data_IF_273069132456
#
_entry.id   IF_273069132456
#
_cell.length_a   1.000
_cell.length_b   1.000
_cell.length_c   1.000
_cell.angle_alpha   90.00
_cell.angle_beta   90.00
_cell.angle_gamma   90.00
#
_symmetry.space_group_name_H-M   'P 1'
#
loop_
_entity.id
_entity.type
_entity.pdbx_description
1 polymer ?
#
# COMPACT_ATOMS: atom_id res chain seq x y z
N UNK A 1 5.00 24.74 -3.57
CA UNK A 1 4.75 23.82 -4.56
C UNK A 1 3.76 23.08 -4.32
N UNK A 2 3.07 23.31 -5.10
CA UNK A 2 1.33 21.90 -5.09
C UNK A 2 2.16 20.78 -5.52
N UNK A 3 1.56 20.00 -5.00
CA UNK A 3 2.47 18.63 -5.09
C UNK A 3 1.33 17.74 -6.30
N UNK A 4 1.03 18.21 -7.55
CA UNK A 4 0.56 17.76 -8.39
C UNK A 4 0.60 16.32 -8.99
N UNK A 5 1.23 15.84 -8.10
CA UNK A 5 1.24 14.39 -8.43
C UNK A 5 0.07 13.71 -8.60
N UNK A 6 -0.78 13.03 -9.58
CA UNK A 6 -1.80 12.37 -9.29
C UNK A 6 -1.62 11.18 -8.40
N UNK A 7 -2.51 11.10 -7.71
CA UNK A 7 -2.83 10.04 -6.93
C UNK A 7 -2.37 8.58 -7.87
N UNK A 8 -0.99 7.88 -7.24
CA UNK A 8 -1.00 6.89 -8.21
C UNK A 8 -1.67 5.59 -8.58
N UNK A 9 -2.85 5.35 -7.90
CA UNK A 9 -4.13 4.70 -7.83
C UNK A 9 -4.28 4.57 -9.08
N UNK A 10 -4.14 5.96 -9.90
CA UNK A 10 -5.10 5.68 -11.52
C UNK A 10 -4.27 4.82 -12.30
N UNK A 11 -2.73 4.38 -11.73
CA UNK A 11 -2.10 3.39 -12.62
C UNK A 11 -2.52 2.12 -12.55
N UNK A 12 -3.15 1.79 -11.02
CA UNK A 12 -3.90 0.33 -11.21
C UNK A 12 -4.82 0.24 -12.32
N UNK A 13 -5.82 1.26 -12.60
CA UNK A 13 -6.67 1.09 -13.84
C UNK A 13 -6.44 1.06 -15.04
N UNK A 14 -4.81 1.69 -15.17
CA UNK A 14 -4.87 1.72 -16.91
C UNK A 14 -4.21 -0.01 -17.08
N UNK A 15 -4.71 -0.41 -18.41
CA UNK A 15 -4.81 -1.69 -19.16
C UNK A 15 -3.47 -1.87 -19.10
N UNK A 16 -2.03 -0.98 -19.18
CA UNK A 16 -0.80 -1.20 -19.51
C UNK A 16 -0.07 -1.85 -17.68
N UNK A 17 -0.91 -1.70 -17.28
CA UNK A 17 -0.41 -1.73 -15.91
C UNK A 17 -0.24 -3.44 -15.83
N UNK A 18 -1.36 -4.32 -16.00
CA UNK A 18 -1.06 -5.61 -16.31
C UNK A 18 -0.49 -6.17 -16.94
N UNK A 19 0.17 -5.53 -18.05
CA UNK A 19 1.41 -6.06 -19.03
C UNK A 19 2.36 -6.07 -18.50
N UNK A 20 2.70 -4.64 -17.48
CA UNK A 20 4.23 -4.41 -16.64
C UNK A 20 4.26 -5.46 -15.94
N UNK A 21 2.88 -5.57 -15.00
CA UNK A 21 3.07 -6.41 -14.22
C UNK A 21 3.63 -7.85 -14.50
N UNK A 22 3.18 -8.62 -15.65
CA UNK A 22 2.93 -10.05 -16.10
C UNK A 22 4.51 -10.44 -17.07
N UNK A 23 5.03 -9.01 -16.96
CA UNK A 23 6.42 -8.78 -17.35
C UNK A 23 7.30 -8.68 -16.18
N UNK A 24 6.90 -9.02 -15.11
CA UNK A 24 7.73 -8.87 -13.66
C UNK A 24 8.47 -7.28 -14.08
N UNK A 25 8.28 -6.13 -14.58
CA UNK A 25 8.26 -4.76 -14.06
C UNK A 25 7.82 -4.00 -13.16
N UNK A 26 6.92 -5.07 -12.24
CA UNK A 26 6.62 -4.27 -11.35
C UNK A 26 7.15 -5.00 -10.20
N UNK A 27 7.96 -4.02 -8.99
CA UNK A 27 8.13 -5.01 -7.39
C UNK A 27 6.77 -5.25 -6.95
N UNK A 28 6.59 -6.31 -6.66
CA UNK A 28 5.34 -7.00 -6.13
C UNK A 28 5.62 -6.74 -4.42
N UNK A 29 6.69 -6.25 -4.23
CA UNK A 29 6.70 -6.04 -2.57
C UNK A 29 6.06 -4.77 -2.66
N UNK A 30 6.83 -3.82 -3.68
CA UNK A 30 6.10 -2.45 -3.77
C UNK A 30 4.60 -2.37 -3.87
N UNK A 31 4.48 -2.95 -4.50
CA UNK A 31 2.77 -3.06 -4.98
C UNK A 31 2.06 -3.59 -3.82
N UNK A 32 2.51 -4.66 -3.37
CA UNK A 32 1.40 -5.22 -2.02
C UNK A 32 1.72 -4.26 -0.82
N UNK A 33 2.41 -3.16 -1.02
CA UNK A 33 3.11 -2.62 0.33
C UNK A 33 1.81 -1.01 0.03
N UNK A 34 1.46 -1.27 -0.80
CA UNK A 34 0.83 0.48 -1.83
C UNK A 34 -0.58 -0.30 -1.75
N UNK A 35 -1.16 -1.09 -1.96
CA UNK A 35 -2.46 -1.53 -1.59
C UNK A 35 -2.89 -1.75 -0.05
N UNK A 36 -1.86 -2.85 0.67
CA UNK A 36 -2.09 -2.23 1.75
C UNK A 36 -2.47 -0.95 2.71
N UNK A 37 -1.78 -0.01 2.38
CA UNK A 37 -1.62 1.66 2.69
C UNK A 37 -3.13 2.23 1.90
N UNK A 38 -3.36 1.97 0.84
CA UNK A 38 -4.56 2.47 0.01
C UNK A 38 -5.54 1.81 1.11
N UNK A 39 -5.96 0.56 1.32
CA UNK A 39 -6.89 -0.10 1.99
C UNK A 39 -6.92 0.67 3.66
N UNK A 40 -5.96 0.79 4.16
CA UNK A 40 -6.03 1.01 5.49
C UNK A 40 -6.25 2.46 5.55
N UNK A 41 -6.46 2.80 4.58
CA UNK A 41 -7.30 4.71 4.12
C UNK A 41 -8.48 4.48 4.38
N UNK A 42 -9.05 3.77 3.71
CA UNK A 42 -10.28 3.25 3.52
C UNK A 42 -10.77 2.68 4.62
N UNK A 43 -10.26 1.82 5.49
CA UNK A 43 -10.56 1.28 6.40
C UNK A 43 -10.62 1.84 7.98
N UNK A 44 -9.82 3.22 7.72
CA UNK A 44 -9.18 3.55 9.02
C UNK A 44 -11.07 5.34 8.91
N UNK A 45 -11.46 4.90 7.58
CA UNK A 45 -13.01 5.56 7.57
C UNK A 45 -13.96 5.17 8.72
N UNK A 46 -14.04 4.07 8.39
CA UNK A 46 -15.00 3.18 9.61
C UNK A 46 -14.38 2.29 10.76
N UNK A 47 -13.28 1.94 10.64
CA UNK A 47 -12.54 0.71 12.13
C UNK A 47 -11.69 1.64 12.99
N UNK A 48 -11.40 1.24 13.65
CA UNK A 48 -10.29 1.70 14.98
C UNK A 48 -9.07 1.54 14.21
N UNK A 49 -7.60 1.94 14.27
CA UNK A 49 -6.45 1.80 14.27
C UNK A 49 -6.11 -0.04 14.51
N UNK A 50 -6.51 -0.22 15.34
CA UNK A 50 -6.26 -1.41 16.07
C UNK A 50 -6.99 -2.70 15.07
N UNK A 51 -8.30 -2.30 15.10
CA UNK A 51 -9.01 -3.29 14.10
C UNK A 51 -9.05 -3.24 12.41
N UNK A 52 -8.18 -2.13 11.81
CA UNK A 52 -7.67 -1.96 10.60
C UNK A 52 -6.68 -2.94 10.39
N UNK A 53 -5.61 -2.72 11.28
CA UNK A 53 -4.10 -3.09 11.73
C UNK A 53 -4.39 -5.07 11.45
N UNK A 54 -5.37 -5.36 12.01
CA UNK A 54 -6.03 -6.85 12.15
C UNK A 54 -6.39 -7.52 10.78
N UNK A 55 -7.75 -6.67 10.50
CA UNK A 55 -8.33 -7.32 9.21
C UNK A 55 -7.39 -7.03 7.82
N UNK A 56 -6.08 -6.35 8.08
CA UNK A 56 -5.45 -6.51 6.76
C UNK A 56 -4.33 -7.40 7.01
N UNK A 57 -3.75 -7.85 8.45
CA UNK A 57 -3.02 -9.00 9.20
C UNK A 57 -3.79 -10.20 8.63
N UNK A 58 -4.90 -10.27 8.73
CA UNK A 58 -5.53 -10.96 8.39
C UNK A 58 -5.76 -11.68 6.81
N UNK A 59 -6.11 -10.25 5.44
CA UNK A 59 -6.36 -10.46 4.71
C UNK A 59 -5.14 -11.01 3.99
N UNK A 60 -3.82 -10.39 4.45
CA UNK A 60 -2.66 -10.42 3.69
C UNK A 60 -1.71 -11.47 4.06
N UNK A 61 -2.30 -12.08 5.24
CA UNK A 61 -1.63 -12.81 5.84
C UNK A 61 -0.22 -12.79 6.33
N UNK A 62 -0.07 -11.33 6.76
CA UNK A 62 1.47 -10.90 7.33
C UNK A 62 1.08 -10.81 8.75
N UNK A 63 2.28 -10.65 9.77
CA UNK A 63 1.93 -10.49 10.90
C UNK A 63 1.67 -9.18 11.22
N UNK A 64 1.05 -8.55 12.43
CA UNK A 64 0.65 -7.41 12.75
C UNK A 64 2.02 -6.46 13.20
N UNK A 65 2.96 -6.93 13.08
CA UNK A 65 4.30 -5.89 13.32
C UNK A 65 4.89 -5.56 11.62
N UNK A 66 4.28 -6.56 10.90
CA UNK A 66 5.00 -6.41 9.26
C UNK A 66 3.60 -4.96 8.83
N UNK A 67 2.74 -5.18 9.22
CA UNK A 67 1.79 -4.74 8.65
C UNK A 67 1.98 -3.05 9.17
N UNK A 68 2.26 -3.17 10.84
CA UNK A 68 2.40 -1.87 11.20
C UNK A 68 3.69 -0.97 10.47
N UNK A 69 4.69 -1.65 10.16
CA UNK A 69 6.02 -1.60 9.74
C UNK A 69 6.10 -1.00 7.99
N UNK A 70 4.86 -1.95 7.11
CA UNK A 70 4.41 -0.81 6.13
C UNK A 70 3.34 0.16 6.21
N UNK A 71 2.73 0.49 7.05
CA UNK A 71 2.06 1.28 7.26
C UNK A 71 2.64 2.72 8.27
N UNK A 72 3.51 2.34 8.81
CA UNK A 72 4.03 3.72 9.50
C UNK A 72 5.82 3.54 9.23
N UNK A 73 6.43 2.95 8.88
CA UNK A 73 7.97 3.03 8.91
C UNK A 73 8.42 4.25 8.28
N UNK A 74 8.67 4.90 8.96
CA UNK A 74 9.69 6.26 7.70
C UNK A 74 11.14 5.82 7.77
N UNK A 75 11.47 6.47 6.17
CA UNK A 75 12.26 5.94 5.25
C UNK A 75 13.15 7.30 5.86
N UNK A 76 14.01 7.00 7.10
CA UNK A 76 14.98 8.20 7.14
C UNK A 76 15.83 7.91 6.03
N UNK A 77 16.20 8.52 5.37
CA UNK A 77 16.84 8.83 4.41
C UNK A 77 18.06 9.74 4.81
N UNK A 78 19.13 8.62 5.18
CA UNK A 78 20.69 8.91 4.94
C UNK A 78 21.10 9.73 4.11
N UNK A 79 20.94 10.92 3.78
CA UNK A 79 21.74 11.85 2.88
C UNK A 79 22.74 11.88 3.20
#
# INVERSE_FOLDING_TARGET
MNNDFPNPAFLLADPSFNKFNSLGLIDPIALRNFIIKSEYRELRKKETQIESIFLLSEKFHLSYDAINTILFRLYTMHL
#
